data_IF_476523946434
#
_entry.id   IF_476523946434
#
_cell.length_a   1.000
_cell.length_b   1.000
_cell.length_c   1.000
_cell.angle_alpha   90.00
_cell.angle_beta   90.00
_cell.angle_gamma   90.00
#
_symmetry.space_group_name_H-M   'P 1'
#
loop_
_entity.id
_entity.type
_entity.pdbx_description
1 polymer ?
#
# COMPACT_ATOMS: atom_id res chain seq x y z
N UNK A 1 47.52 -10.10 2.15
CA UNK A 1 46.46 -11.13 1.72
C UNK A 1 45.69 -9.92 0.50
N UNK A 2 45.04 -10.34 -0.54
CA UNK A 2 45.05 -9.84 -1.79
C UNK A 2 43.62 -8.77 -1.53
N UNK A 3 43.16 -7.71 -1.45
CA UNK A 3 42.31 -6.41 -1.62
C UNK A 3 40.81 -7.32 -2.92
N UNK A 4 39.72 -7.65 -2.12
CA UNK A 4 38.70 -7.76 -2.68
C UNK A 4 38.56 -6.75 -3.85
N UNK A 5 38.03 -6.85 -4.56
CA UNK A 5 37.57 -6.05 -5.37
C UNK A 5 36.16 -5.79 -5.28
N UNK A 6 35.46 -4.43 -4.90
CA UNK A 6 34.40 -4.24 -4.48
C UNK A 6 33.33 -4.22 -5.24
N UNK A 7 32.18 -4.69 -4.79
CA UNK A 7 31.12 -5.59 -5.50
C UNK A 7 31.68 -6.73 -6.39
N UNK A 8 32.73 -7.65 -5.51
CA UNK A 8 33.20 -9.22 -5.64
C UNK A 8 32.20 -10.24 -5.88
N UNK A 9 31.37 -10.08 -4.98
CA UNK A 9 30.23 -11.09 -4.47
C UNK A 9 28.97 -10.39 -5.68
N UNK A 10 28.35 -9.93 -6.52
CA UNK A 10 27.55 -9.26 -7.26
C UNK A 10 27.73 -10.08 -8.82
N UNK A 11 26.55 -10.76 -9.23
CA UNK A 11 26.79 -11.69 -10.67
C UNK A 11 26.81 -9.89 -11.85
N UNK A 12 27.18 -10.15 -12.26
CA UNK A 12 26.87 -9.07 -13.45
C UNK A 12 26.40 -9.81 -14.79
N UNK A 13 25.21 -9.00 -14.93
CA UNK A 13 24.54 -9.55 -16.06
C UNK A 13 24.06 -8.31 -16.67
N UNK A 14 25.19 -8.69 -18.25
CA UNK A 14 25.54 -7.21 -19.14
C UNK A 14 26.21 -6.05 -18.03
N UNK A 15 25.05 -4.88 -18.73
CA UNK A 15 25.53 -3.84 -17.74
C UNK A 15 24.99 -3.75 -16.02
N UNK A 16 24.45 -4.55 -15.73
CA UNK A 16 23.64 -4.74 -14.68
C UNK A 16 24.43 -5.49 -13.59
N UNK A 17 24.81 -5.23 -12.29
CA UNK A 17 25.23 -5.52 -11.48
C UNK A 17 24.25 -6.45 -10.22
N UNK A 18 24.17 -7.86 -10.34
CA UNK A 18 22.82 -8.23 -9.32
C UNK A 18 23.38 -9.00 -8.09
N UNK A 19 23.11 -7.65 -7.28
CA UNK A 19 23.36 -8.41 -5.95
C UNK A 19 22.76 -10.09 -5.33
N UNK A 20 23.49 -10.55 -4.62
CA UNK A 20 23.72 -11.85 -3.82
C UNK A 20 21.87 -12.53 -3.84
N UNK A 21 21.46 -11.67 -2.96
CA UNK A 21 20.00 -11.25 -2.64
C UNK A 21 19.02 -11.66 -3.33
N UNK A 22 19.38 -10.96 -4.80
CA UNK A 22 18.47 -10.97 -6.32
C UNK A 22 18.53 -12.11 -7.00
N UNK A 23 19.86 -13.07 -6.57
CA UNK A 23 20.31 -14.05 -7.62
C UNK A 23 19.49 -15.57 -7.69
N UNK A 24 18.85 -15.57 -6.41
CA UNK A 24 17.72 -16.38 -5.87
C UNK A 24 16.78 -16.53 -6.63
N UNK A 25 15.85 -15.46 -7.11
CA UNK A 25 15.15 -15.26 -8.06
C UNK A 25 14.03 -15.10 -7.16
N UNK A 26 13.89 -15.22 -6.00
CA UNK A 26 12.92 -15.09 -4.90
C UNK A 26 12.01 -13.71 -4.63
N UNK A 27 13.14 -12.62 -5.37
CA UNK A 27 12.74 -11.32 -4.79
C UNK A 27 12.42 -10.69 -6.55
N UNK A 28 11.38 -9.82 -6.66
CA UNK A 28 11.23 -8.82 -7.92
C UNK A 28 11.92 -7.72 -7.33
N UNK A 29 12.54 -6.69 -8.37
CA UNK A 29 13.06 -5.13 -8.39
C UNK A 29 11.70 -4.81 -8.34
N UNK A 30 11.35 -3.90 -7.82
CA UNK A 30 10.05 -2.71 -6.88
C UNK A 30 10.53 -1.29 -7.81
N UNK A 31 9.55 -0.75 -8.30
CA UNK A 31 9.32 0.91 -9.04
C UNK A 31 8.12 1.19 -7.32
N UNK A 32 8.74 2.81 -7.11
CA UNK A 32 7.91 3.36 -6.02
C UNK A 32 7.05 3.62 -6.13
N UNK A 33 6.80 4.22 -7.75
CA UNK A 33 5.84 5.04 -7.92
C UNK A 33 4.67 3.55 -8.98
N UNK A 34 5.38 2.84 -9.61
CA UNK A 34 4.83 2.34 -10.64
C UNK A 34 4.24 0.94 -9.81
N UNK A 35 4.44 0.56 -8.62
CA UNK A 35 4.28 -0.73 -8.15
C UNK A 35 3.88 -0.29 -6.18
N UNK A 36 4.48 0.51 -6.02
CA UNK A 36 4.08 0.73 -4.25
C UNK A 36 2.86 1.94 -4.47
N UNK A 37 3.02 2.77 -5.37
CA UNK A 37 2.00 3.89 -4.97
C UNK A 37 0.49 4.00 -4.99
N UNK A 38 0.15 3.22 -5.97
CA UNK A 38 -1.03 2.31 -6.39
C UNK A 38 -2.03 1.12 -5.30
N UNK A 39 -0.79 1.02 -4.93
CA UNK A 39 -0.97 -0.06 -4.12
C UNK A 39 -1.49 0.50 -2.83
N UNK A 40 -0.95 1.87 -2.14
CA UNK A 40 -0.92 2.34 -0.65
C UNK A 40 -1.88 3.71 -0.76
N UNK A 41 -2.25 4.20 -2.05
CA UNK A 41 -3.13 5.22 -2.15
C UNK A 41 -4.25 5.31 -1.71
N UNK A 42 -4.95 3.91 -1.80
CA UNK A 42 -6.51 4.09 -0.56
C UNK A 42 -6.09 4.20 0.90
N UNK A 43 -4.93 3.78 1.29
CA UNK A 43 -4.92 3.76 2.52
C UNK A 43 -4.41 5.22 2.79
N UNK A 44 -3.99 6.03 1.93
CA UNK A 44 -3.55 7.25 2.31
C UNK A 44 -4.88 8.11 2.31
N UNK A 45 -5.58 7.71 1.67
CA UNK A 45 -7.08 8.68 1.07
C UNK A 45 -7.71 8.47 2.49
N UNK A 46 -7.69 7.44 2.81
CA UNK A 46 -8.69 7.13 4.16
C UNK A 46 -7.65 8.00 5.31
N UNK A 47 -6.55 8.01 5.33
CA UNK A 47 -5.89 8.76 6.57
C UNK A 47 -6.08 9.98 6.52
N UNK A 48 -5.79 10.84 4.93
CA UNK A 48 -5.65 11.92 4.92
C UNK A 48 -7.13 12.64 5.48
N UNK A 49 -8.38 11.71 5.06
CA UNK A 49 -9.66 12.19 5.64
C UNK A 49 -9.89 11.99 7.20
N UNK A 50 -9.65 10.95 7.72
CA UNK A 50 -10.11 10.00 8.74
C UNK A 50 -8.86 10.31 10.08
N UNK A 51 -8.03 10.81 9.57
CA UNK A 51 -6.58 10.94 11.02
C UNK A 51 -6.18 9.52 10.81
N UNK A 52 -4.78 9.17 11.39
CA UNK A 52 -4.01 8.31 11.69
C UNK A 52 -4.53 7.24 12.38
N UNK A 53 -5.18 7.58 13.58
CA UNK A 53 -5.25 6.40 14.53
C UNK A 53 -6.94 6.05 14.15
N UNK A 54 -8.10 6.88 13.82
CA UNK A 54 -9.38 6.65 13.23
C UNK A 54 -8.88 5.20 11.72
N UNK A 55 -8.10 5.95 11.23
CA UNK A 55 -7.90 5.21 9.65
C UNK A 55 -7.24 3.85 10.07
N UNK A 56 -6.18 3.73 11.05
CA UNK A 56 -5.49 2.62 11.38
C UNK A 56 -6.89 1.57 11.89
N UNK A 57 -7.74 2.10 13.15
CA UNK A 57 -8.91 1.12 13.70
C UNK A 57 -9.53 0.65 12.44
N UNK A 58 -10.45 1.56 11.37
CA UNK A 58 -11.04 1.26 10.56
C UNK A 58 -10.64 -0.08 9.70
N UNK A 59 -9.16 0.34 8.70
CA UNK A 59 -8.29 -0.47 7.98
C UNK A 59 -7.90 -2.14 8.55
N UNK A 60 -7.94 -1.54 10.28
CA UNK A 60 -7.71 -3.30 11.15
C UNK A 60 -8.82 -4.03 11.22
N UNK A 61 -10.28 -2.91 11.48
CA UNK A 61 -11.08 -4.25 11.03
C UNK A 61 -11.31 -4.79 9.86
N UNK A 62 -11.45 -3.65 8.88
CA UNK A 62 -11.39 -4.26 7.93
C UNK A 62 -10.27 -5.62 6.95
N UNK A 63 -9.48 -6.14 7.75
CA UNK A 63 -8.25 -6.71 7.24
C UNK A 63 -8.75 -7.81 8.22
N UNK A 64 -8.69 -7.54 9.36
CA UNK A 64 -9.35 -8.92 10.12
C UNK A 64 -10.70 -9.48 9.62
N UNK A 65 -11.70 -8.74 9.20
CA UNK A 65 -12.73 -9.59 8.19
C UNK A 65 -12.36 -9.94 7.04
N UNK A 66 -11.27 -9.24 6.21
CA UNK A 66 -10.69 -9.95 5.02
C UNK A 66 -10.13 -11.06 5.38
N UNK A 67 -9.04 -11.70 6.16
CA UNK A 67 -8.19 -12.77 6.60
C UNK A 67 -9.49 -13.91 7.23
N UNK A 68 -10.29 -13.34 7.99
CA UNK A 68 -11.63 -14.38 8.43
C UNK A 68 -12.46 -15.24 7.36
N UNK A 69 -12.23 -14.32 6.42
CA UNK A 69 -13.28 -14.75 4.93
C UNK A 69 -12.37 -15.23 3.92
N UNK A 70 -10.95 -14.34 3.68
CA UNK A 70 -10.29 -15.25 2.43
C UNK A 70 -9.76 -16.36 2.45
N UNK A 71 -9.20 -17.21 1.50
CA UNK A 71 -8.46 -18.71 1.38
C UNK A 71 -6.58 -18.37 2.21
N UNK A 72 -6.78 -16.73 1.91
CA UNK A 72 -5.21 -15.79 2.02
C UNK A 72 -4.40 -17.04 2.87
N UNK A 73 -3.22 -17.25 2.72
CA UNK A 73 -2.15 -17.54 3.87
C UNK A 73 -1.15 -16.57 4.35
N UNK A 74 -1.35 -15.88 3.70
CA UNK A 74 -0.91 -14.43 3.63
C UNK A 74 -1.32 -12.69 4.08
N UNK A 75 -0.13 -12.26 4.53
CA UNK A 75 -0.20 -10.70 4.44
C UNK A 75 -0.23 -10.10 3.65
N UNK A 76 -1.73 -9.96 2.69
CA UNK A 76 -2.78 -9.69 1.93
C UNK A 76 -3.39 -8.09 2.27
N UNK A 77 -2.60 -7.42 2.91
CA UNK A 77 -3.40 -6.04 3.09
C UNK A 77 -2.94 -4.87 2.24
N UNK A 78 -2.44 -4.96 1.17
CA UNK A 78 -2.45 -4.28 0.14
C UNK A 78 -3.77 -4.11 -0.82
N UNK A 79 -3.78 -3.09 -1.44
CA UNK A 79 -5.07 -2.97 -2.56
C UNK A 79 -5.68 -3.74 -3.15
N UNK A 80 -4.73 -4.34 -3.88
CA UNK A 80 -4.57 -5.68 -4.77
C UNK A 80 -5.27 -7.02 -4.12
N UNK A 81 -5.22 -6.83 -3.04
CA UNK A 81 -5.42 -8.47 -1.94
C UNK A 81 -7.08 -8.44 -2.43
N UNK A 82 -7.58 -7.43 -2.27
CA UNK A 82 -9.17 -7.46 -2.47
C UNK A 82 -9.93 -8.18 -3.57
N UNK A 83 -9.30 -8.03 -4.94
CA UNK A 83 -9.24 -8.51 -5.73
C UNK A 83 -9.09 -9.62 -6.29
N UNK A 84 -8.59 -11.24 -4.92
CA UNK A 84 -8.40 -12.56 -5.31
C UNK A 84 -9.60 -12.57 -4.47
N UNK A 85 -10.47 -12.13 -4.00
CA UNK A 85 -12.00 -12.38 -3.33
C UNK A 85 -13.03 -13.29 -4.25
N UNK A 86 -13.40 -14.22 -3.97
CA UNK A 86 -14.35 -14.72 -4.64
C UNK A 86 -15.37 -14.00 -4.66
N UNK A 87 -16.67 -14.38 -5.58
CA UNK A 87 -17.72 -13.23 -5.27
C UNK A 87 -18.85 -13.72 -3.92
N UNK A 88 -18.78 -15.11 -3.08
CA UNK A 88 -19.34 -14.80 -1.98
C UNK A 88 -18.75 -14.33 -1.14
N UNK A 89 -17.30 -14.57 -1.43
CA UNK A 89 -16.40 -13.79 0.10
C UNK A 89 -16.56 -12.34 0.16
N UNK A 90 -16.41 -11.64 -1.56
CA UNK A 90 -16.62 -10.41 -1.28
C UNK A 90 -18.46 -9.93 -0.96
N UNK A 91 -19.38 -11.04 -1.21
CA UNK A 91 -20.56 -10.50 -0.59
C UNK A 91 -20.33 -10.94 1.00
N UNK A 92 -19.85 -11.86 1.46
CA UNK A 92 -19.63 -11.65 2.87
C UNK A 92 -19.03 -11.21 3.74
N UNK A 93 -17.94 -10.35 3.15
CA UNK A 93 -16.97 -9.38 3.50
C UNK A 93 -18.24 -8.16 3.84
N UNK A 94 -18.78 -7.38 2.77
CA UNK A 94 -19.80 -6.71 2.83
C UNK A 94 -20.18 -6.48 3.52
N UNK A 95 -21.40 -8.10 3.82
CA UNK A 95 -22.07 -7.89 5.01
C UNK A 95 -22.04 -7.66 6.15
N UNK A 96 -20.57 -8.53 6.32
CA UNK A 96 -20.05 -8.41 7.95
C UNK A 96 -19.89 -6.86 8.14
N UNK A 97 -19.02 -6.15 7.21
CA UNK A 97 -17.92 -4.70 7.43
C UNK A 97 -19.60 -3.79 7.59
N UNK A 98 -20.54 -3.96 6.45
CA UNK A 98 -21.49 -3.59 6.54
C UNK A 98 -22.47 -3.22 8.21
N UNK A 99 -22.51 -3.91 9.13
CA UNK A 99 -22.43 -3.65 10.35
C UNK A 99 -21.75 -3.01 11.13
N UNK A 100 -20.74 -3.12 11.09
CA UNK A 100 -19.49 -2.16 11.85
C UNK A 100 -19.68 -0.88 11.74
N UNK A 101 -19.67 -0.62 12.92
CA UNK A 101 -19.43 1.25 13.15
C UNK A 101 -18.03 1.51 12.59
N UNK A 102 -16.96 0.91 11.43
CA UNK A 102 -15.92 1.53 10.51
C UNK A 102 -16.84 1.48 9.30
N UNK A 103 -17.56 0.77 8.72
CA UNK A 103 -18.23 0.94 7.59
C UNK A 103 -18.46 2.23 7.04
N UNK A 104 -18.96 2.86 7.37
CA UNK A 104 -19.14 4.54 7.00
C UNK A 104 -17.92 5.01 7.18
N UNK A 105 -17.12 5.41 8.20
CA UNK A 105 -15.86 5.99 8.09
C UNK A 105 -15.13 5.69 7.15
N UNK A 106 -15.01 4.00 6.67
CA UNK A 106 -14.45 3.86 5.36
C UNK A 106 -14.76 4.50 4.14
N UNK A 107 -16.01 4.18 4.00
CA UNK A 107 -16.74 5.06 2.54
C UNK A 107 -16.77 6.42 2.46
N UNK A 108 -16.72 7.25 3.38
CA UNK A 108 -16.21 8.49 3.61
C UNK A 108 -14.93 8.43 3.46
N UNK A 109 -13.62 7.96 3.45
CA UNK A 109 -12.26 7.88 3.04
C UNK A 109 -12.32 7.72 1.99
N UNK A 110 -12.78 6.58 1.33
CA UNK A 110 -12.45 6.37 -0.44
C UNK A 110 -13.67 7.03 -1.11
N UNK A 111 -14.72 7.87 -0.80
CA UNK A 111 -16.01 8.08 -1.73
C UNK A 111 -14.32 8.91 -3.18
N UNK A 112 -14.05 9.32 -3.25
CA UNK A 112 -13.44 10.06 -4.30
C UNK A 112 -12.91 9.14 -4.81
N UNK A 113 -11.75 8.07 -4.63
CA UNK A 113 -11.32 6.99 -4.78
C UNK A 113 -12.22 6.42 -6.00
N UNK A 114 -13.26 6.00 -5.28
CA UNK A 114 -14.55 4.83 -5.93
C UNK A 114 -14.68 6.06 -7.19
N UNK A 115 -14.98 7.51 -7.06
CA UNK A 115 -15.67 7.83 -7.74
C UNK A 115 -14.37 8.13 -9.35
N UNK A 116 -13.51 7.92 -8.78
CA UNK A 116 -12.12 8.77 -9.75
C UNK A 116 -11.46 7.42 -10.46
N UNK A 117 -11.66 6.79 -9.80
CA UNK A 117 -11.26 5.12 -10.28
C UNK A 117 -12.11 3.72 -10.08
N UNK A 118 -12.56 3.74 -10.70
CA UNK A 118 -13.95 2.72 -10.34
C UNK A 118 -13.45 1.43 -10.94
N UNK A 119 -13.71 0.06 -10.86
CA UNK A 119 -12.71 -1.14 -10.63
C UNK A 119 -11.90 -1.34 -9.93
N UNK A 120 -11.48 -0.29 -9.06
CA UNK A 120 -11.21 -0.37 -7.97
C UNK A 120 -11.11 -1.71 -6.81
N UNK A 121 -10.07 -2.69 -6.60
CA UNK A 121 -10.21 -3.29 -5.39
C UNK A 121 -11.28 -3.76 -4.65
N UNK A 122 -11.52 -2.66 -3.93
CA UNK A 122 -12.72 -2.34 -2.92
C UNK A 122 -14.16 -1.92 -3.44
N UNK A 123 -14.18 -2.28 -4.82
CA UNK A 123 -15.36 -1.55 -5.29
C UNK A 123 -16.71 -1.95 -5.13
N UNK A 124 -16.48 -3.35 -4.76
CA UNK A 124 -17.74 -4.33 -4.26
C UNK A 124 -18.36 -3.52 -3.12
N UNK A 125 -17.47 -2.77 -1.94
CA UNK A 125 -18.22 -2.10 -1.03
C UNK A 125 -19.28 -0.96 -1.37
N UNK A 126 -18.99 -0.54 -2.49
CA UNK A 126 -20.18 0.48 -2.80
C UNK A 126 -20.93 0.47 -3.75
N UNK A 127 -21.80 -1.38 -4.14
CA UNK A 127 -22.45 -1.77 -5.14
C UNK A 127 -23.37 -1.08 -5.70
N UNK A 128 -23.79 -0.60 -4.51
CA UNK A 128 -24.95 0.18 -4.28
C UNK A 128 -25.34 2.08 -3.96
N UNK A 129 -23.96 2.25 -3.65
CA UNK A 129 -23.84 3.78 -3.94
C UNK A 129 -23.65 4.70 -4.84
N UNK A 130 -24.35 5.54 -5.21
CA UNK A 130 -24.67 6.78 -6.23
C UNK A 130 -23.75 7.71 -6.01
N UNK A 131 -22.93 8.06 -6.49
CA UNK A 131 -21.97 9.01 -6.12
C UNK A 131 -22.20 9.96 -6.92
N UNK A 132 -22.39 11.71 -6.77
CA UNK A 132 -22.56 12.59 -7.77
C UNK A 132 -21.43 13.31 -7.87
N UNK A 133 -21.09 14.30 -8.78
CA UNK A 133 -19.70 14.95 -8.88
C UNK A 133 -19.88 15.57 -7.89
N UNK A 134 -20.74 16.58 -7.24
CA UNK A 134 -20.88 17.11 -6.51
C UNK A 134 -20.37 16.82 -4.91
N UNK A 135 -20.25 15.13 -4.41
CA UNK A 135 -20.06 14.74 -3.72
C UNK A 135 -18.62 14.81 -3.53
N UNK A 136 -18.09 15.09 -4.55
CA UNK A 136 -16.52 14.26 -4.63
C UNK A 136 -15.55 15.34 -5.07
N UNK A 137 -14.32 15.62 -4.83
CA UNK A 137 -13.17 16.44 -4.90
C UNK A 137 -11.84 15.50 -5.56
N UNK A 138 -11.78 16.24 -6.48
CA UNK A 138 -10.54 15.67 -7.72
C UNK A 138 -9.08 16.37 -6.99
N UNK A 139 -9.27 17.83 -6.77
CA UNK A 139 -8.08 18.42 -5.85
C UNK A 139 -7.50 17.69 -4.69
N UNK A 140 -8.37 17.05 -3.74
CA UNK A 140 -8.16 16.29 -3.03
C UNK A 140 -7.37 14.79 -3.23
N UNK A 141 -7.78 13.81 -4.36
CA UNK A 141 -7.20 13.16 -5.19
C UNK A 141 -5.79 12.94 -5.14
N UNK A 142 -5.57 14.48 -6.26
CA UNK A 142 -4.22 15.03 -6.79
C UNK A 142 -3.20 15.51 -5.21
N UNK A 143 -3.95 15.96 -4.45
CA UNK A 143 -3.46 16.42 -3.31
C UNK A 143 -3.03 14.90 -2.71
N UNK A 144 -3.79 14.27 -2.45
CA UNK A 144 -2.86 12.70 -1.77
C UNK A 144 -1.98 12.09 -2.71
N UNK A 145 -2.12 12.40 -3.99
CA UNK A 145 -1.16 11.36 -5.01
C UNK A 145 0.33 12.14 -4.81
N UNK A 146 0.33 13.78 -4.77
CA UNK A 146 0.92 14.48 -4.35
C UNK A 146 2.02 14.00 -3.64
N UNK A 147 1.35 13.60 -2.01
CA UNK A 147 2.14 13.89 -1.13
C UNK A 147 2.66 12.27 -0.78
N UNK A 148 2.09 11.09 -1.18
CA UNK A 148 2.68 9.79 -1.33
C UNK A 148 3.76 9.91 -2.55
N UNK A 149 3.92 10.39 -3.47
CA UNK A 149 4.70 10.42 -4.24
C UNK A 149 6.09 10.10 -4.06
N UNK A 150 6.41 11.09 -2.99
CA UNK A 150 7.89 11.18 -2.59
C UNK A 150 7.75 10.18 -1.72
N UNK A 151 8.65 8.70 -1.98
CA UNK A 151 8.86 7.71 -0.64
C UNK A 151 8.97 8.03 0.50
N UNK A 152 9.65 8.79 0.67
CA UNK A 152 10.62 9.14 2.55
C UNK A 152 9.37 10.55 2.81
N UNK A 153 8.47 11.25 2.46
CA UNK A 153 7.38 12.20 2.78
C UNK A 153 6.98 11.25 4.05
N UNK A 154 6.19 12.10 4.79
CA UNK A 154 5.42 11.60 6.27
C UNK A 154 4.27 10.70 5.73
N UNK A 155 3.69 11.28 5.23
CA UNK A 155 2.25 10.36 4.29
C UNK A 155 2.56 8.79 3.81
N UNK A 156 3.64 8.80 2.78
CA UNK A 156 3.83 7.55 2.33
C UNK A 156 4.87 6.60 3.70
N UNK A 157 5.40 7.38 4.27
CA UNK A 157 5.97 6.50 5.86
C UNK A 157 4.78 5.63 6.49
N UNK A 158 3.73 6.89 7.06
CA UNK A 158 2.41 6.55 7.64
C UNK A 158 1.58 5.25 7.44
N UNK A 159 1.51 5.60 5.69
CA UNK A 159 0.53 4.22 4.79
C UNK A 159 1.12 3.02 4.76
N UNK A 160 2.62 2.86 4.34
CA UNK A 160 3.40 1.74 4.63
C UNK A 160 3.45 1.21 6.00
N UNK A 161 3.34 2.26 6.95
CA UNK A 161 3.59 1.60 8.45
C UNK A 161 2.17 1.12 9.06
N UNK A 162 1.16 1.30 8.18
CA UNK A 162 -0.06 0.99 8.40
C UNK A 162 -0.40 -0.59 7.76
N UNK A 163 0.53 -0.82 6.96
CA UNK A 163 0.56 -1.92 6.42
C UNK A 163 1.06 -3.03 7.35
N UNK A 164 2.54 -2.55 7.57
CA UNK A 164 3.04 -3.79 8.89
C UNK A 164 1.95 -3.51 10.11
N UNK A 165 1.53 -2.80 10.82
CA UNK A 165 0.90 -2.78 12.05
C UNK A 165 0.09 -3.60 11.87
N UNK A 166 -0.92 -3.63 10.95
CA UNK A 166 -2.15 -4.34 10.46
C UNK A 166 -1.53 -5.72 10.49
N UNK A 167 -0.71 -6.13 9.77
CA UNK A 167 0.26 -7.77 9.55
C UNK A 167 0.87 -8.08 10.72
N UNK A 168 1.41 -7.08 11.59
CA UNK A 168 1.63 -7.38 13.00
C UNK A 168 0.22 -7.68 13.71
N UNK A 169 -0.13 -6.71 14.09
CA UNK A 169 -1.81 -6.93 14.61
C UNK A 169 -2.45 -8.41 14.32
N UNK A 170 -2.65 -8.52 13.31
CA UNK A 170 -3.19 -9.97 12.40
C UNK A 170 -2.56 -11.15 13.10
N UNK A 171 -1.23 -10.97 13.53
CA UNK A 171 -0.58 -11.98 13.50
C UNK A 171 0.15 -12.42 12.38
N UNK A 172 0.00 -12.25 11.25
CA UNK A 172 0.21 -12.35 9.80
C UNK A 172 1.76 -12.12 9.63
N UNK A 173 2.57 -11.10 10.59
CA UNK A 173 3.79 -10.72 10.63
C UNK A 173 4.22 -11.15 12.57
N UNK A 174 5.25 -11.98 12.48
CA UNK A 174 5.81 -11.98 14.05
C UNK A 174 7.38 -11.54 13.60
N UNK A 175 7.40 -10.35 14.29
CA UNK A 175 8.53 -9.56 14.41
C UNK A 175 9.29 -10.08 16.12
N UNK A 176 10.45 -10.45 16.08
CA UNK A 176 11.39 -10.59 17.09
C UNK A 176 11.74 -9.96 18.00
N UNK A 177 12.07 -10.03 19.45
CA UNK A 177 12.15 -8.67 20.83
C UNK A 177 13.31 -7.69 20.17
N UNK A 178 13.79 -8.29 19.48
CA UNK A 178 15.22 -7.65 18.60
C UNK A 178 15.18 -6.43 18.20
N UNK A 179 13.93 -6.74 17.05
CA UNK A 179 13.24 -6.24 16.10
C UNK A 179 13.33 -4.21 16.10
N UNK A 180 13.80 -3.63 15.47
CA UNK A 180 13.28 -1.80 15.41
C UNK A 180 11.41 -1.84 15.06
N UNK A 181 10.93 -3.19 14.76
CA UNK A 181 9.83 -2.90 14.31
C UNK A 181 8.85 -2.98 15.43
N UNK A 182 9.41 -3.27 16.58
CA UNK A 182 8.36 -3.39 17.87
C UNK A 182 8.27 -1.72 18.51
N UNK A 183 9.02 -0.92 17.69
CA UNK A 183 8.82 0.35 18.14
C UNK A 183 7.96 1.27 17.15
N UNK A 184 7.02 0.32 16.05
CA UNK A 184 6.65 1.41 15.21
C UNK A 184 5.55 2.50 15.56
N UNK A 185 5.23 2.35 16.84
CA UNK A 185 4.53 3.80 17.37
C UNK A 185 5.47 4.76 17.17
N UNK A 186 6.50 5.21 17.36
CA UNK A 186 7.83 5.74 16.79
C UNK A 186 7.73 6.60 16.19
N UNK A 187 7.07 6.43 14.51
CA UNK A 187 6.48 6.64 13.57
C UNK A 187 6.20 8.53 13.70
N UNK A 188 5.02 8.26 14.71
CA UNK A 188 4.47 9.58 15.09
C UNK A 188 5.26 10.98 15.09
N UNK A 189 7.03 10.27 15.44
CA UNK A 189 7.80 11.92 15.32
C UNK A 189 8.67 11.31 14.04
N UNK A 190 8.33 10.92 12.46
CA UNK A 190 8.90 11.03 11.63
C UNK A 190 8.59 12.51 11.29
N UNK A 191 9.68 12.90 10.28
CA UNK A 191 11.29 12.34 9.98
C UNK A 191 12.22 12.73 11.00
N UNK A 192 11.61 13.71 12.52
CA UNK A 192 12.22 14.47 13.30
C UNK A 192 13.12 13.68 14.16
N UNK A 193 13.16 12.14 14.70
CA UNK A 193 14.18 12.20 15.23
C UNK A 193 14.82 11.02 14.69
N UNK A 194 15.96 10.53 14.86
CA UNK A 194 16.95 9.59 14.70
C UNK A 194 16.49 8.18 14.69
N UNK A 195 15.14 7.99 15.96
CA UNK A 195 14.67 6.38 16.39
C UNK A 195 13.16 6.51 15.21
N UNK A 196 13.12 7.73 15.08
CA UNK A 196 11.65 7.51 13.69
C UNK A 196 12.63 7.23 12.55
N UNK A 197 13.46 7.76 12.33
CA UNK A 197 14.00 7.52 11.11
C UNK A 197 14.65 5.74 10.80
N UNK A 198 15.44 5.61 12.16
CA UNK A 198 15.74 3.97 11.96
C UNK A 198 14.64 3.26 11.75
N UNK A 199 13.36 3.40 12.63
CA UNK A 199 11.93 2.55 12.68
C UNK A 199 11.58 2.78 11.11
N UNK A 200 11.60 4.06 10.52
CA UNK A 200 11.02 4.15 8.83
C UNK A 200 12.02 3.45 7.91
N UNK A 201 13.54 3.83 8.19
CA UNK A 201 14.60 2.49 7.54
C UNK A 201 13.84 1.08 7.90
N UNK A 202 13.69 0.21 8.56
CA UNK A 202 13.32 -0.74 8.92
C UNK A 202 11.84 -1.30 8.32
N UNK A 203 10.63 -0.06 8.52
CA UNK A 203 9.70 -0.36 7.80
C UNK A 203 9.83 -0.59 6.05
N UNK A 204 10.33 0.44 5.36
CA UNK A 204 10.71 0.58 4.27
C UNK A 204 11.77 -1.02 3.66
N UNK A 205 12.31 -1.40 4.65
CA UNK A 205 12.74 -2.78 4.16
C UNK A 205 12.14 -3.84 4.25
N UNK A 206 11.66 -3.85 5.30
CA UNK A 206 9.97 -5.21 5.62
C UNK A 206 9.27 -4.79 4.14
N UNK A 207 8.56 -3.96 3.90
CA UNK A 207 7.69 -3.50 3.06
C UNK A 207 8.14 -3.73 1.45
N UNK A 208 9.49 -3.63 1.21
CA UNK A 208 9.84 -4.47 -0.02
C UNK A 208 9.99 -5.74 0.31
N UNK A 209 10.29 -6.37 1.06
CA UNK A 209 9.93 -7.60 1.42
C UNK A 209 9.14 -8.41 0.89
N UNK A 210 7.94 -7.81 1.60
CA UNK A 210 6.45 -8.30 1.79
C UNK A 210 6.06 -8.47 0.14
N UNK A 211 6.27 -7.08 -0.84
CA UNK A 211 6.05 -6.69 -1.99
C UNK A 211 6.68 -7.59 -3.20
N UNK A 212 8.23 -7.42 -3.08
CA UNK A 212 9.25 -7.89 -3.48
C UNK A 212 9.19 -9.67 -3.88
N UNK A 213 8.56 -10.05 -2.69
CA UNK A 213 8.38 -11.57 -2.79
C UNK A 213 7.18 -12.42 -3.72
N UNK A 214 7.79 -12.76 -4.88
CA UNK A 214 7.11 -13.08 -5.88
C UNK A 214 5.73 -13.91 -5.36
N UNK A 215 5.82 -14.76 -4.20
CA UNK A 215 5.03 -15.57 -4.23
C UNK A 215 3.82 -15.02 -3.53
N UNK A 216 4.11 -13.34 -3.00
CA UNK A 216 3.08 -13.00 -2.16
C UNK A 216 2.56 -11.61 -3.08
N UNK A 217 3.11 -11.84 -4.05
CA UNK A 217 2.83 -10.52 -5.01
C UNK A 217 1.55 -10.97 -5.70
N UNK A 218 0.14 -10.41 -5.49
CA UNK A 218 -1.19 -10.81 -6.41
C UNK A 218 -0.91 -10.17 -7.89
N UNK A 219 -1.26 -11.21 -8.70
CA UNK A 219 -1.38 -10.47 -10.13
C UNK A 219 -2.76 -9.72 -9.70
N UNK A 220 -2.71 -8.72 -10.23
CA UNK A 220 -3.58 -7.54 -11.16
C UNK A 220 -3.40 -6.78 -11.81
N UNK A 221 -4.26 -6.06 -12.65
CA UNK A 221 -3.93 -5.02 -13.28
C UNK A 221 -4.06 -3.71 -12.54
N UNK A 222 -4.39 -3.62 -11.67
CA UNK A 222 -4.27 -2.71 -10.57
C UNK A 222 -3.42 -1.47 -11.04
N UNK A 223 -2.61 -1.61 -10.94
CA UNK A 223 -0.94 -0.39 -11.04
C UNK A 223 -1.05 0.42 -12.43
N UNK A 224 -1.78 -0.61 -13.20
CA UNK A 224 -1.83 -0.35 -14.43
C UNK A 224 -3.17 0.38 -14.77
N UNK A 225 -4.10 -0.16 -14.40
CA UNK A 225 -5.22 0.85 -14.31
C UNK A 225 -5.65 2.25 -13.47
N UNK A 226 -4.79 2.09 -12.57
CA UNK A 226 -4.56 3.14 -11.67
C UNK A 226 -3.69 4.58 -12.67
N UNK A 227 -3.09 3.78 -12.88
CA UNK A 227 -1.88 4.83 -13.74
C UNK A 227 -2.85 5.65 -15.38
N UNK A 228 -2.82 4.41 -15.97
CA UNK A 228 -4.07 4.94 -17.54
C UNK A 228 -5.15 5.75 -16.78
N UNK A 229 -6.14 6.00 -15.65
CA UNK A 229 -6.73 6.41 -15.44
C UNK A 229 -6.66 7.48 -14.75
N UNK A 230 -5.05 8.04 -14.28
CA UNK A 230 -4.63 8.89 -13.67
C UNK A 230 -4.40 9.90 -14.64
N UNK A 231 -3.68 9.22 -15.68
CA UNK A 231 -3.73 9.90 -16.96
C UNK A 231 -4.93 10.25 -17.78
N UNK A 232 -6.09 9.93 -17.73
CA UNK A 232 -7.22 10.50 -18.35
C UNK A 232 -7.86 11.84 -17.78
N UNK A 233 -7.56 11.53 -16.20
CA UNK A 233 -8.20 12.65 -15.19
C UNK A 233 -7.39 13.41 -15.41
N UNK A 234 -6.08 13.82 -15.50
CA UNK A 234 -5.61 14.92 -15.89
C UNK A 234 -4.07 14.74 -16.89
N UNK A 235 -4.49 15.03 -18.29
CA UNK A 235 -3.76 15.16 -19.27
C UNK A 235 -2.42 15.75 -19.07
N UNK A 236 -0.96 14.96 -18.48
CA UNK A 236 0.23 15.70 -18.70
C UNK A 236 0.64 17.31 -19.91
N UNK A 237 0.42 18.31 -19.22
CA UNK A 237 1.06 19.11 -20.06
C UNK A 237 2.39 19.11 -20.56
N UNK A 238 2.52 18.19 -21.97
CA UNK A 238 3.82 18.14 -22.07
C UNK A 238 4.31 19.44 -22.93
N UNK A 239 4.43 19.74 -22.88
CA UNK A 239 5.52 21.52 -23.79
C UNK A 239 6.60 20.52 -24.14
N UNK A 240 6.13 20.16 -25.28
CA UNK A 240 7.77 19.78 -26.47
C UNK A 240 7.74 20.70 -26.94
N UNK A 241 8.78 21.89 -26.55
CA UNK A 241 9.45 22.75 -27.26
C UNK A 241 9.95 22.36 -28.38
N UNK A 242 9.62 22.28 -29.41
CA UNK A 242 10.28 22.24 -30.89
C UNK A 242 11.32 22.92 -31.09
#
# INVERSE_FOLDING_TARGET
MAKKKILSDHKQKGKKLIPIMMQGNFLSEINWLDDFVPELFWIACVQKKLGYKTANEVLLELHELYLEISDSKYPHNIFSSYSSLKGHQKSKLLDRFKSSKSYDKLLMGIKDLQYFYPGHPLEFLYSNLELSKEDVDLEFIKSVLGDISFRRSKEAMYAQALVLYVAMATGKLIVTKESSLLGINEIKEYPDTEKSRQIASSIRASFNGILGNKDLTIRCDWANNFWVRSFELERPHINLQK
#
